data_IF_786430912152
#
_entry.id   IF_786430912152
#
_cell.length_a   1.000
_cell.length_b   1.000
_cell.length_c   1.000
_cell.angle_alpha   90.00
_cell.angle_beta   90.00
_cell.angle_gamma   90.00
#
_symmetry.space_group_name_H-M   'P 1'
#
loop_
_entity.id
_entity.type
_entity.pdbx_description
1 polymer ?
#
# COMPACT_ATOMS: atom_id res chain seq x y z
N UNK A 1 -5.57 13.49 -10.26
CA UNK A 1 -5.89 12.72 -11.31
C UNK A 1 -6.87 11.98 -11.25
N UNK A 2 -7.60 12.29 -12.87
CA UNK A 2 -8.88 11.04 -13.15
C UNK A 2 -8.65 9.85 -13.43
N UNK A 3 -8.00 8.71 -13.16
CA UNK A 3 -8.03 7.37 -13.47
C UNK A 3 -9.22 7.16 -14.52
N UNK A 4 -9.04 6.70 -15.57
CA UNK A 4 -9.94 5.54 -16.35
C UNK A 4 -9.49 4.04 -16.17
N UNK A 5 -10.59 3.28 -15.94
CA UNK A 5 -10.82 1.83 -16.10
C UNK A 5 -10.92 1.97 -17.70
N UNK A 6 -9.35 1.08 -17.47
CA UNK A 6 -9.10 0.60 -18.65
C UNK A 6 -9.52 -0.69 -19.79
N UNK A 7 -10.24 -1.23 -18.65
CA UNK A 7 -10.58 -2.99 -18.69
C UNK A 7 -12.28 -2.70 -17.92
N UNK A 8 -12.98 -2.37 -18.01
CA UNK A 8 -13.77 -2.42 -17.24
C UNK A 8 -14.90 -4.08 -17.01
N UNK A 9 -14.60 -4.24 -17.69
CA UNK A 9 -15.06 -6.03 -17.94
C UNK A 9 -14.07 -7.00 -17.49
N UNK A 10 -13.32 -6.35 -17.29
CA UNK A 10 -11.80 -8.27 -16.54
C UNK A 10 -12.27 -7.88 -15.56
N UNK A 11 -12.37 -9.37 -15.35
CA UNK A 11 -12.27 -10.28 -14.18
C UNK A 11 -11.15 -11.23 -14.07
N UNK A 12 -10.14 -10.95 -13.84
CA UNK A 12 -9.30 -11.89 -13.73
C UNK A 12 -9.67 -12.97 -12.82
N UNK A 13 -10.06 -13.09 -11.75
CA UNK A 13 -10.40 -14.07 -11.04
C UNK A 13 -11.62 -15.34 -11.48
N UNK A 14 -11.97 -14.72 -12.49
CA UNK A 14 -13.17 -15.44 -13.85
C UNK A 14 -12.38 -16.72 -14.29
N UNK A 15 -10.87 -16.42 -14.55
CA UNK A 15 -9.64 -17.34 -14.95
C UNK A 15 -8.96 -18.29 -13.89
N UNK A 16 -9.03 -18.02 -12.91
CA UNK A 16 -9.29 -19.20 -12.04
C UNK A 16 -9.22 -20.58 -12.57
N UNK A 17 -9.75 -21.18 -13.35
CA UNK A 17 -10.37 -22.65 -14.02
C UNK A 17 -8.54 -22.66 -14.89
N UNK A 18 -7.87 -21.52 -15.21
CA UNK A 18 -6.99 -22.07 -16.06
C UNK A 18 -5.51 -21.81 -15.29
N UNK A 19 -5.62 -21.92 -14.34
CA UNK A 19 -4.22 -21.39 -13.54
C UNK A 19 -4.30 -23.05 -12.53
N UNK A 20 -2.97 -23.84 -12.65
CA UNK A 20 -2.53 -25.00 -11.75
C UNK A 20 -3.08 -24.34 -10.27
N UNK A 21 -3.14 -25.74 -9.31
CA UNK A 21 -3.58 -25.85 -8.30
C UNK A 21 -3.17 -25.20 -7.13
N UNK A 22 -1.51 -25.05 -7.96
CA UNK A 22 -0.56 -24.30 -6.51
C UNK A 22 -1.17 -22.65 -6.66
N UNK A 23 -0.49 -22.19 -8.23
CA UNK A 23 -1.10 -20.80 -8.18
C UNK A 23 -2.20 -20.26 -7.86
N UNK A 24 -4.00 -21.26 -8.29
CA UNK A 24 -4.72 -20.88 -7.74
C UNK A 24 -4.96 -20.93 -6.12
N UNK A 25 -4.42 -22.04 -5.53
CA UNK A 25 -4.19 -21.62 -4.10
C UNK A 25 -3.92 -20.48 -3.45
N UNK A 26 -2.49 -20.02 -3.77
CA UNK A 26 -1.85 -18.78 -3.52
C UNK A 26 -2.46 -17.72 -3.61
N UNK A 27 -3.12 -17.61 -5.04
CA UNK A 27 -4.00 -16.29 -5.37
C UNK A 27 -4.99 -15.99 -4.45
N UNK A 28 -5.75 -17.24 -4.56
CA UNK A 28 -7.15 -16.90 -3.83
C UNK A 28 -7.27 -16.89 -2.09
N UNK A 29 -6.06 -17.13 -1.65
CA UNK A 29 -5.71 -16.73 0.00
C UNK A 29 -5.14 -15.35 -0.34
N UNK A 30 -4.51 -14.64 -0.43
CA UNK A 30 -4.29 -13.37 -0.91
C UNK A 30 -5.40 -12.83 -1.44
N UNK A 31 -6.23 -13.04 -2.34
CA UNK A 31 -7.51 -12.16 -2.57
C UNK A 31 -8.00 -12.28 -0.81
N UNK A 32 -8.51 -13.39 -0.50
CA UNK A 32 -9.81 -13.49 0.60
C UNK A 32 -9.04 -13.10 2.16
N UNK A 33 -7.98 -13.59 2.28
CA UNK A 33 -7.16 -13.75 3.41
C UNK A 33 -6.28 -12.37 3.64
N UNK A 34 -6.63 -11.08 4.02
CA UNK A 34 -5.90 -10.03 3.70
C UNK A 34 -5.65 -9.91 5.24
N UNK A 35 -3.96 -9.94 5.48
CA UNK A 35 -3.30 -10.04 6.72
C UNK A 35 -4.04 -8.89 7.50
N UNK A 36 -4.22 -8.79 9.11
CA UNK A 36 -4.25 -7.56 9.87
C UNK A 36 -2.89 -6.52 9.80
N UNK A 37 -2.49 -5.87 10.60
CA UNK A 37 -1.99 -4.68 10.70
C UNK A 37 -1.00 -5.06 11.58
N UNK A 38 0.24 -5.59 12.21
CA UNK A 38 0.90 -5.92 12.63
C UNK A 38 2.41 -5.29 13.46
N UNK A 39 2.79 -4.43 12.44
CA UNK A 39 4.23 -3.72 12.77
C UNK A 39 3.93 -2.47 13.19
N UNK A 40 2.97 -1.37 11.91
CA UNK A 40 2.90 -0.18 11.97
C UNK A 40 1.97 -0.15 12.68
N UNK A 41 1.99 1.17 13.83
CA UNK A 41 1.35 2.40 14.50
C UNK A 41 -0.01 2.97 13.65
N UNK A 42 -1.31 2.90 14.75
CA UNK A 42 -2.33 3.73 14.14
C UNK A 42 -2.03 4.99 13.18
N UNK A 43 -0.53 5.82 13.17
CA UNK A 43 -0.20 6.89 12.81
C UNK A 43 0.18 6.76 11.65
N UNK A 44 1.25 5.97 11.63
CA UNK A 44 2.51 5.24 10.30
C UNK A 44 1.17 4.02 9.29
N UNK A 45 0.06 3.56 10.58
CA UNK A 45 -1.36 2.93 9.41
C UNK A 45 -1.98 4.30 8.27
N UNK A 46 -2.17 5.22 9.13
CA UNK A 46 -2.87 6.87 8.18
C UNK A 46 -2.40 7.19 7.23
N UNK A 47 -0.60 6.86 7.31
CA UNK A 47 0.38 7.73 6.13
C UNK A 47 0.50 6.62 5.25
N UNK A 48 0.60 5.57 5.99
CA UNK A 48 0.88 4.20 4.52
C UNK A 48 -0.48 4.40 3.58
N UNK A 49 -1.84 4.74 4.02
CA UNK A 49 -3.12 4.62 3.55
C UNK A 49 -3.00 5.62 2.91
N UNK A 50 -2.64 6.54 3.23
CA UNK A 50 -2.58 8.09 2.58
C UNK A 50 -1.89 7.89 1.36
N UNK A 51 -0.59 7.37 1.60
CA UNK A 51 0.56 6.95 0.34
C UNK A 51 0.05 6.11 -0.78
N UNK A 52 -0.57 5.37 -0.24
CA UNK A 52 -1.44 3.95 -1.01
C UNK A 52 -2.41 4.65 -2.20
N UNK A 53 -3.24 5.27 -1.78
CA UNK A 53 -4.16 6.15 -2.18
C UNK A 53 -3.28 7.24 -3.56
N UNK A 54 -2.33 7.32 -3.78
CA UNK A 54 -1.46 8.74 -3.93
C UNK A 54 -0.88 7.69 -5.61
N UNK A 55 -0.10 6.63 -4.82
CA UNK A 55 0.99 6.04 -5.94
C UNK A 55 0.15 5.12 -6.70
N UNK A 56 -0.68 4.40 -5.86
CA UNK A 56 -1.58 3.58 -6.80
C UNK A 56 -3.30 3.67 -6.52
N UNK A 57 -3.63 4.55 -6.95
CA UNK A 57 -4.90 5.40 -6.52
C UNK A 57 -5.95 4.01 -7.64
N UNK A 58 -7.18 4.08 -6.52
CA UNK A 58 -8.16 2.83 -7.42
C UNK A 58 -9.44 3.66 -6.99
N UNK A 59 -9.29 5.12 -7.47
CA UNK A 59 -10.61 5.89 -7.57
C UNK A 59 -11.34 5.19 -8.53
N UNK A 60 -11.35 4.03 -9.44
CA UNK A 60 -11.88 4.10 -11.10
C UNK A 60 -12.54 2.69 -10.32
N UNK A 61 -12.18 2.19 -9.13
CA UNK A 61 -12.69 1.01 -8.91
C UNK A 61 -13.81 1.26 -8.05
N UNK A 62 -15.13 0.18 -7.65
CA UNK A 62 -15.96 0.35 -6.64
C UNK A 62 -15.84 -0.25 -5.30
N UNK A 63 -16.09 0.85 -4.01
CA UNK A 63 -15.39 0.59 -3.43
C UNK A 63 -15.02 -1.22 -3.03
N UNK A 64 -15.88 -1.94 -2.73
CA UNK A 64 -15.74 -3.02 -2.91
C UNK A 64 -14.70 -4.50 -3.59
N UNK A 65 -14.32 -3.61 -4.93
CA UNK A 65 -13.25 -3.72 -5.57
C UNK A 65 -11.77 -3.33 -5.69
N UNK A 66 -11.69 -2.11 -4.33
CA UNK A 66 -10.58 -2.09 -4.21
C UNK A 66 -9.66 -2.67 -3.48
N UNK A 67 -7.94 -2.88 -3.53
CA UNK A 67 -7.14 -4.06 -2.93
C UNK A 67 -6.59 -3.38 -2.03
N UNK A 68 -6.80 -3.72 -1.10
CA UNK A 68 -6.12 -3.02 0.46
C UNK A 68 -4.73 -3.53 0.24
N UNK A 69 -3.93 -2.57 -0.17
CA UNK A 69 -2.52 -2.53 0.02
C UNK A 69 -1.72 -2.28 1.01
N UNK A 70 -2.00 -1.24 2.21
CA UNK A 70 -1.48 -1.19 3.06
C UNK A 70 -1.01 -2.45 3.85
N UNK A 71 -2.43 -3.14 4.48
CA UNK A 71 -2.01 -4.14 5.35
C UNK A 71 -0.81 -5.59 4.90
N UNK A 72 -0.74 -5.54 3.51
CA UNK A 72 0.21 -6.54 2.68
C UNK A 72 1.59 -5.78 3.32
N UNK A 73 1.28 -4.30 2.89
CA UNK A 73 2.89 -4.30 3.25
C UNK A 73 3.02 -3.78 4.36
N UNK A 74 2.76 -3.64 5.44
CA UNK A 74 2.64 -3.91 6.96
C UNK A 74 3.06 -5.77 7.38
N UNK A 75 2.24 -6.11 7.22
CA UNK A 75 2.68 -7.97 7.16
C UNK A 75 4.03 -8.18 6.09
N UNK A 76 4.00 -7.41 5.34
CA UNK A 76 5.60 -7.59 4.85
C UNK A 76 6.79 -7.11 6.02
N UNK A 77 6.58 -6.14 6.33
CA UNK A 77 7.48 -5.37 7.52
C UNK A 77 7.52 -6.00 8.70
N UNK A 78 6.64 -6.91 8.74
CA UNK A 78 6.26 -8.12 10.81
C UNK A 78 7.26 -9.02 9.97
N UNK A 79 7.19 -9.80 8.67
CA UNK A 79 7.91 -10.73 8.30
C UNK A 79 9.64 -10.92 8.01
N UNK A 80 10.47 -11.61 8.52
CA UNK A 80 11.39 -12.18 8.28
C UNK A 80 11.84 -12.21 7.03
N UNK A 81 10.53 -12.34 5.95
CA UNK A 81 11.11 -12.81 4.33
C UNK A 81 11.32 -11.18 3.43
N UNK A 82 12.90 -11.71 3.41
CA UNK A 82 13.29 -10.30 2.19
C UNK A 82 13.41 -11.17 1.14
N UNK A 83 12.71 -10.54 0.08
CA UNK A 83 13.17 -10.72 -1.23
C UNK A 83 13.38 -9.80 -2.17
N UNK A 84 14.71 -10.76 -3.08
CA UNK A 84 15.40 -9.88 -3.67
C UNK A 84 16.34 -9.84 -3.24
N UNK A 85 17.65 -8.37 -3.84
CA UNK A 85 19.07 -8.43 -3.26
C UNK A 85 19.16 -6.87 -3.18
N UNK A 86 19.35 -6.48 -2.13
CA UNK A 86 19.61 -5.17 -1.42
C UNK A 86 21.66 -4.93 -1.40
N UNK A 87 21.56 -3.78 -1.33
CA UNK A 87 23.28 -3.05 -1.02
C UNK A 87 22.93 -3.00 0.40
N UNK A 88 24.26 -3.90 0.80
CA UNK A 88 25.14 -3.77 2.25
C UNK A 88 24.65 -2.69 2.98
N UNK A 89 24.64 -1.56 2.63
CA UNK A 89 24.78 -0.04 3.29
C UNK A 89 23.25 -0.08 3.05
N UNK A 90 21.87 -0.29 2.81
CA UNK A 90 20.62 -0.61 2.79
C UNK A 90 20.10 -0.82 4.62
N UNK A 91 19.25 0.36 5.12
CA UNK A 91 18.68 -0.16 6.09
C UNK A 91 17.47 -1.65 5.45
N UNK A 92 17.54 -2.27 6.47
CA UNK A 92 16.21 -3.85 6.05
C UNK A 92 14.85 -3.02 6.29
N UNK A 93 14.36 -3.37 4.90
CA UNK A 93 12.94 -3.18 4.91
C UNK A 93 12.17 -2.33 5.93
N UNK A 94 11.89 -3.05 7.04
CA UNK A 94 11.05 -2.46 8.36
C UNK A 94 11.52 -1.30 8.39
N UNK A 95 12.88 -1.25 8.88
CA UNK A 95 13.73 0.51 8.56
C UNK A 95 13.31 1.62 7.60
N UNK A 96 13.60 0.87 6.61
CA UNK A 96 13.34 1.41 5.37
C UNK A 96 11.89 2.07 5.31
N UNK A 97 10.53 1.68 5.57
CA UNK A 97 9.27 1.82 5.48
C UNK A 97 9.01 2.90 6.34
N UNK A 98 9.84 2.68 7.85
CA UNK A 98 9.39 3.50 9.13
C UNK A 98 10.15 4.61 8.80
N UNK A 99 10.76 4.90 8.20
CA UNK A 99 12.05 6.17 7.93
C UNK A 99 11.07 6.87 7.04
N UNK A 100 10.84 6.32 5.43
CA UNK A 100 10.08 6.90 4.70
C UNK A 100 8.76 7.26 4.98
N UNK A 101 7.68 6.71 5.81
CA UNK A 101 6.53 6.96 5.99
C UNK A 101 6.79 8.28 7.36
N UNK A 102 7.97 8.41 7.93
CA UNK A 102 8.09 9.55 9.26
C UNK A 102 8.85 10.69 8.61
N UNK A 103 9.10 10.57 7.28
CA UNK A 103 9.93 11.48 6.15
C UNK A 103 8.71 12.15 5.25
N UNK A 104 7.69 11.37 4.87
CA UNK A 104 6.21 12.20 4.94
C UNK A 104 5.74 12.88 5.68
N UNK A 105 5.51 12.60 6.89
CA UNK A 105 4.93 13.49 8.02
C UNK A 105 5.77 14.89 8.58
N UNK A 106 7.04 14.36 8.38
CA UNK A 106 7.78 15.65 9.00
C UNK A 106 7.85 16.73 7.20
N UNK A 107 7.86 15.86 6.41
CA UNK A 107 7.98 16.96 4.88
C UNK A 107 6.64 17.70 5.09
N UNK A 108 5.47 16.80 5.31
CA UNK A 108 3.86 17.59 4.85
C UNK A 108 3.82 18.98 6.47
N UNK A 109 4.51 18.12 7.43
CA UNK A 109 4.61 19.40 8.26
C UNK A 109 5.85 20.31 8.24
N UNK A 110 6.61 20.34 7.83
CA UNK A 110 7.44 21.71 7.27
C UNK A 110 6.67 22.63 6.22
N UNK A 111 5.52 21.90 5.33
CA UNK A 111 5.32 22.53 3.77
C UNK A 111 4.09 23.12 4.39
N UNK A 112 3.00 22.79 5.49
CA UNK A 112 1.75 22.55 5.50
C UNK A 112 2.06 24.28 6.37
N UNK A 113 1.21 25.20 6.65
CA UNK A 113 1.12 26.73 7.94
C UNK A 113 1.08 25.65 9.02
N UNK A 114 -0.22 24.84 9.61
CA UNK A 114 -0.96 24.39 10.65
C UNK A 114 -0.03 23.14 10.87
N UNK A 115 1.34 22.51 10.24
CA UNK A 115 2.15 21.54 10.85
C UNK A 115 1.44 20.23 10.68
N UNK A 116 0.16 19.84 9.70
CA UNK A 116 -0.39 18.83 10.13
C UNK A 116 0.89 17.56 9.01
N UNK A 117 0.14 16.87 9.81
CA UNK A 117 0.79 15.44 9.04
C UNK A 117 0.22 15.11 7.89
N UNK A 118 1.24 14.17 6.73
CA UNK A 118 0.75 13.82 5.31
C UNK A 118 -0.74 13.61 5.16
N UNK A 119 -1.10 12.35 6.12
CA UNK A 119 -2.38 11.81 5.67
C UNK A 119 -3.49 13.03 6.26
N UNK A 120 -3.33 14.08 6.60
CA UNK A 120 -4.06 14.80 7.28
C UNK A 120 -4.46 16.02 5.97
N UNK A 121 -3.22 16.28 5.44
CA UNK A 121 -3.59 17.27 4.18
C UNK A 121 -4.06 16.50 3.32
N UNK A 122 -4.92 17.22 2.33
CA UNK A 122 -6.03 17.31 0.80
C UNK A 122 -5.21 16.53 0.24
N UNK A 123 -5.87 16.24 -0.88
CA UNK A 123 -5.14 15.29 -1.75
C UNK A 123 -4.02 15.92 -2.35
N UNK A 124 -4.82 17.46 -2.99
CA UNK A 124 -3.58 18.42 -4.14
C UNK A 124 -2.85 18.47 -3.30
N UNK A 125 -2.77 18.69 -2.18
CA UNK A 125 -1.08 18.60 -1.51
C UNK A 125 -0.29 17.69 -0.87
N UNK A 126 -1.02 16.19 -1.12
CA UNK A 126 -0.15 14.80 -0.83
C UNK A 126 0.87 15.12 -2.23
N UNK A 127 0.08 15.21 -3.29
CA UNK A 127 0.86 15.04 -4.79
C UNK A 127 1.68 16.40 -5.33
N UNK A 128 1.94 17.42 -4.22
CA UNK A 128 2.67 18.53 -4.40
C UNK A 128 4.43 18.34 -4.07
#
# INVERSE_FOLDING_TARGET
>A
MSIQDRYPNADILSQRGHWDDATRRVVMDRVHNVPDFKYFDEHQRATLGALCERVIPQGHRPPGRRIPLAPWIDARCAGSHTDGFQLDSMPANPQAWTWGLLGLDQTAAALVEDGARFAAVDASRQDA
#
